data_IF_226980652562
#
_entry.id   IF_226980652562
#
_cell.length_a   1.000
_cell.length_b   1.000
_cell.length_c   1.000
_cell.angle_alpha   90.00
_cell.angle_beta   90.00
_cell.angle_gamma   90.00
#
_symmetry.space_group_name_H-M   'P 1'
#
loop_
_entity.id
_entity.type
_entity.pdbx_description
1 polymer ?
#
# COMPACT_ATOMS: atom_id res chain seq x y z
N UNK A 1 -10.58 18.56 -22.17
CA UNK A 1 -9.27 18.75 -21.62
C UNK A 1 -9.31 18.07 -20.03
N UNK A 2 -7.93 17.09 -20.54
CA UNK A 2 -7.97 16.37 -19.00
C UNK A 2 -7.84 16.58 -18.01
N UNK A 3 -8.91 16.40 -16.76
CA UNK A 3 -8.74 17.21 -15.26
C UNK A 3 -7.43 16.36 -14.84
N UNK A 4 -6.58 16.96 -14.51
CA UNK A 4 -5.62 16.53 -13.60
C UNK A 4 -5.74 16.19 -12.01
N UNK A 5 -6.93 15.35 -11.89
CA UNK A 5 -7.55 14.70 -10.31
C UNK A 5 -6.46 14.25 -9.38
N UNK A 6 -5.94 14.35 -8.44
CA UNK A 6 -5.27 14.03 -7.24
C UNK A 6 -5.93 13.98 -6.41
N UNK A 7 -5.93 13.20 -5.73
CA UNK A 7 -6.42 13.00 -3.78
C UNK A 7 -5.00 12.90 -3.03
N UNK A 8 -4.59 14.08 -2.44
CA UNK A 8 -3.66 14.22 -1.34
C UNK A 8 -4.48 14.40 0.16
N UNK A 9 -4.63 13.37 0.84
CA UNK A 9 -4.84 13.52 2.09
C UNK A 9 -3.48 14.77 2.49
N UNK A 10 -3.87 15.81 3.11
CA UNK A 10 -3.24 16.57 3.47
C UNK A 10 -3.45 16.28 5.17
N UNK A 11 -2.47 15.76 6.25
CA UNK A 11 -2.53 15.85 7.55
C UNK A 11 -2.52 17.59 7.62
N UNK A 12 -3.03 18.71 7.23
CA UNK A 12 -3.05 19.71 8.03
C UNK A 12 -3.74 19.97 9.06
N UNK A 13 -2.81 19.65 10.05
CA UNK A 13 -2.86 20.13 11.75
C UNK A 13 -3.32 21.49 11.67
N UNK A 14 -5.07 22.08 11.90
CA UNK A 14 -5.36 23.18 12.53
C UNK A 14 -5.85 22.52 13.85
N UNK A 15 -5.37 23.32 14.72
CA UNK A 15 -5.60 23.11 16.44
C UNK A 15 -7.26 23.36 16.05
N UNK A 16 -8.24 22.54 16.48
CA UNK A 16 -9.73 22.47 16.74
C UNK A 16 -10.88 22.32 15.99
N UNK A 17 -10.48 21.73 14.60
CA UNK A 17 -10.85 21.18 14.12
C UNK A 17 -10.98 19.70 13.92
N UNK A 18 -12.39 19.03 13.37
CA UNK A 18 -12.37 18.20 13.60
C UNK A 18 -11.69 17.32 12.11
N UNK A 19 -10.55 16.73 11.81
CA UNK A 19 -9.95 16.17 10.94
C UNK A 19 -10.64 16.08 9.89
N UNK A 20 -10.41 17.15 8.49
CA UNK A 20 -11.09 17.08 7.52
C UNK A 20 -10.04 16.86 6.63
N UNK A 21 -10.03 15.73 6.10
CA UNK A 21 -9.17 15.05 4.93
C UNK A 21 -10.11 15.91 3.50
N UNK A 22 -9.55 17.29 3.08
CA UNK A 22 -9.90 18.09 2.10
C UNK A 22 -8.94 17.81 1.05
N UNK A 23 -10.03 16.53 0.12
CA UNK A 23 -9.76 16.12 -1.12
C UNK A 23 -9.18 17.35 -2.27
N UNK A 24 -7.71 17.67 -2.13
CA UNK A 24 -7.00 19.12 -2.46
C UNK A 24 -7.07 18.19 -4.11
N UNK A 25 -7.62 19.10 -5.07
CA UNK A 25 -8.31 18.75 -6.87
C UNK A 25 -6.51 19.90 -6.87
N UNK A 26 -6.17 19.71 -8.00
CA UNK A 26 -4.72 20.14 -8.69
C UNK A 26 -5.22 20.13 -10.39
N UNK A 27 -5.14 20.81 -10.95
CA UNK A 27 -5.03 21.27 -12.67
C UNK A 27 -4.01 21.15 -12.68
N UNK A 28 -3.54 20.82 -14.39
CA UNK A 28 -2.32 21.10 -15.07
C UNK A 28 -1.53 22.60 -14.85
N UNK A 29 -1.98 23.91 -14.59
CA UNK A 29 -1.64 24.96 -14.02
C UNK A 29 -1.02 24.86 -12.91
N UNK A 30 -1.69 24.54 -12.18
CA UNK A 30 -1.21 24.39 -10.67
C UNK A 30 0.64 23.79 -10.67
N UNK A 31 0.96 23.19 -11.55
CA UNK A 31 2.23 22.21 -11.42
C UNK A 31 3.51 23.48 -11.36
N UNK A 32 3.29 24.56 -11.61
CA UNK A 32 4.79 25.39 -11.68
C UNK A 32 4.99 26.26 -10.18
N UNK A 33 3.49 26.09 -9.52
CA UNK A 33 3.53 26.61 -8.39
C UNK A 33 3.47 25.13 -7.39
N UNK A 34 3.39 23.87 -7.90
CA UNK A 34 3.63 22.88 -6.65
C UNK A 34 4.97 22.76 -7.17
N UNK A 35 5.63 22.34 -7.95
CA UNK A 35 7.38 22.22 -8.02
C UNK A 35 8.12 23.84 -7.19
N UNK A 36 7.19 24.21 -6.91
CA UNK A 36 8.35 25.46 -6.07
C UNK A 36 8.34 25.38 -4.62
N UNK A 37 7.94 24.61 -3.96
CA UNK A 37 7.47 23.99 -2.51
C UNK A 37 7.88 22.31 -2.65
N UNK A 38 8.96 22.29 -1.34
CA UNK A 38 9.03 20.80 -0.91
C UNK A 38 7.94 19.95 -0.84
N UNK A 39 6.68 20.94 -0.35
CA UNK A 39 5.18 20.11 0.05
C UNK A 39 4.63 19.50 -1.45
N UNK A 40 4.29 20.74 -2.16
CA UNK A 40 4.10 20.42 -3.46
C UNK A 40 4.25 19.85 -4.53
N UNK A 41 6.39 19.44 -4.28
CA UNK A 41 6.78 18.15 -4.98
C UNK A 41 6.13 16.93 -4.37
N UNK A 42 6.26 17.37 -2.73
CA UNK A 42 5.56 15.72 -2.65
C UNK A 42 4.30 15.01 -2.87
N UNK A 43 3.39 16.26 -3.06
CA UNK A 43 1.92 15.93 -3.88
C UNK A 43 1.80 15.91 -5.04
N UNK A 44 2.78 15.91 -5.92
CA UNK A 44 2.89 15.44 -7.51
C UNK A 44 3.41 14.39 -7.74
N UNK A 45 4.46 14.07 -6.76
CA UNK A 45 5.09 12.63 -6.88
C UNK A 45 4.26 11.50 -6.54
N UNK A 46 3.45 12.02 -5.09
CA UNK A 46 2.32 10.99 -4.81
C UNK A 46 1.32 10.94 -5.74
N UNK A 47 0.92 12.11 -6.59
CA UNK A 47 -0.53 11.89 -7.87
C UNK A 47 0.07 11.11 -9.09
N UNK A 48 1.53 11.31 -9.45
CA UNK A 48 1.73 10.76 -9.77
C UNK A 48 1.88 8.87 -9.77
N UNK A 49 2.28 8.35 -8.62
CA UNK A 49 2.54 7.46 -8.17
C UNK A 49 0.95 6.65 -8.39
N UNK A 50 0.07 7.45 -8.20
CA UNK A 50 -1.50 6.76 -7.95
C UNK A 50 -2.00 6.73 -9.24
N UNK A 51 -1.56 7.62 -10.24
CA UNK A 51 -2.16 7.46 -11.90
C UNK A 51 -1.18 6.47 -12.01
N UNK A 52 -0.08 6.15 -12.17
CA UNK A 52 0.76 4.76 -12.62
C UNK A 52 0.27 3.67 -11.65
N UNK A 53 -0.51 3.98 -10.60
CA UNK A 53 -1.11 2.15 -10.08
C UNK A 53 -1.50 1.36 -11.14
N UNK A 54 -2.05 1.60 -12.24
CA UNK A 54 -2.89 0.16 -13.11
C UNK A 54 -1.68 -0.24 -13.57
N UNK A 55 -0.78 0.64 -14.18
CA UNK A 55 0.46 0.06 -14.79
C UNK A 55 1.23 -0.83 -14.04
N UNK A 56 1.88 0.08 -12.76
CA UNK A 56 2.77 -0.55 -11.98
C UNK A 56 2.36 -2.08 -11.43
N UNK A 57 0.74 -2.20 -11.16
CA UNK A 57 0.44 -3.07 -10.63
C UNK A 57 0.51 -4.37 -11.61
N UNK A 58 0.43 -4.59 -12.89
CA UNK A 58 0.25 -5.10 -14.33
C UNK A 58 1.93 -5.57 -14.07
N UNK A 59 2.50 -4.93 -13.76
CA UNK A 59 4.10 -4.87 -13.83
C UNK A 59 4.54 -6.27 -12.57
N UNK A 60 4.07 -5.28 -11.51
CA UNK A 60 4.16 -6.20 -10.26
C UNK A 60 4.04 -7.81 -10.24
N UNK A 61 2.55 -7.83 -10.74
CA UNK A 61 2.32 -9.35 -10.95
C UNK A 61 2.79 -10.07 -11.73
N UNK A 62 3.49 -9.48 -13.17
CA UNK A 62 3.68 -10.39 -13.85
C UNK A 62 5.41 -10.70 -13.38
N UNK A 63 5.95 -9.67 -12.89
CA UNK A 63 7.17 -9.96 -11.85
C UNK A 63 6.86 -11.15 -11.13
N UNK A 64 6.14 -10.67 -10.26
CA UNK A 64 5.90 -11.79 -9.44
C UNK A 64 6.06 -13.42 -10.04
N UNK A 65 5.01 -13.19 -11.12
CA UNK A 65 5.01 -14.73 -11.67
C UNK A 65 5.96 -15.49 -12.11
N UNK A 66 7.08 -14.41 -13.01
CA UNK A 66 8.03 -14.90 -13.94
C UNK A 66 9.23 -14.84 -12.68
N UNK A 67 9.51 -14.11 -12.38
CA UNK A 67 11.24 -13.53 -11.67
C UNK A 67 11.31 -14.09 -10.46
N UNK A 68 9.97 -13.70 -9.24
CA UNK A 68 10.09 -14.26 -8.46
C UNK A 68 9.32 -15.55 -7.93
N UNK A 69 9.38 -16.56 -8.95
CA UNK A 69 8.21 -17.80 -8.70
C UNK A 69 8.91 -18.69 -7.67
N UNK A 70 10.51 -18.41 -7.22
CA UNK A 70 10.82 -19.15 -5.98
C UNK A 70 11.23 -18.30 -4.82
N UNK A 71 10.67 -16.76 -4.65
CA UNK A 71 10.39 -15.67 -3.60
C UNK A 71 9.71 -16.15 -2.47
N UNK A 72 9.66 -16.38 -1.43
CA UNK A 72 8.55 -16.84 -0.28
C UNK A 72 8.32 -15.56 -0.14
N UNK A 73 7.07 -14.65 -0.25
CA UNK A 73 6.17 -13.95 0.14
C UNK A 73 5.96 -13.91 1.74
N UNK A 74 5.52 -13.36 3.12
CA UNK A 74 5.18 -13.24 3.90
C UNK A 74 4.44 -11.87 3.35
N UNK A 75 3.24 -11.80 3.29
CA UNK A 75 2.40 -10.26 3.75
C UNK A 75 1.74 -9.94 5.49
N UNK A 76 1.81 -8.60 5.65
CA UNK A 76 1.42 -8.57 6.72
C UNK A 76 0.68 -7.64 6.65
N UNK A 77 -0.77 -8.25 7.13
CA UNK A 77 -2.18 -6.98 7.25
C UNK A 77 -2.68 -7.03 8.17
N UNK A 78 -3.75 -5.82 8.65
CA UNK A 78 -4.48 -5.57 9.77
C UNK A 78 -4.25 -4.27 10.61
N UNK A 79 -5.60 -4.00 11.08
CA UNK A 79 -5.97 -2.70 11.46
C UNK A 79 -4.50 -2.10 11.78
N UNK A 80 -3.90 -2.45 13.06
CA UNK A 80 -2.76 -2.09 14.07
C UNK A 80 -2.14 -3.07 14.20
N UNK A 81 -0.41 -2.33 14.68
CA UNK A 81 0.49 -2.97 14.44
C UNK A 81 1.02 -3.83 13.00
N UNK A 82 0.68 -3.60 12.02
CA UNK A 82 1.33 -4.05 10.97
C UNK A 82 3.19 -3.68 10.87
N UNK A 83 3.29 -1.97 10.99
CA UNK A 83 4.85 -1.97 10.59
C UNK A 83 6.03 -2.57 12.12
N UNK A 84 5.24 -2.71 13.15
CA UNK A 84 5.93 -3.02 13.89
C UNK A 84 6.11 -4.66 13.63
N UNK A 85 5.32 -5.57 13.54
CA UNK A 85 5.39 -6.74 12.91
C UNK A 85 5.91 -7.23 11.58
N UNK A 86 5.90 -6.45 11.14
CA UNK A 86 6.97 -6.54 9.72
C UNK A 86 8.43 -6.27 10.09
N UNK A 87 8.27 -5.15 10.93
CA UNK A 87 9.94 -5.02 11.32
C UNK A 87 10.42 -6.10 11.95
N UNK A 88 9.61 -6.88 13.27
CA UNK A 88 9.98 -8.04 13.36
C UNK A 88 10.18 -9.47 12.80
N UNK A 89 9.02 -9.52 12.21
CA UNK A 89 9.00 -10.54 10.92
C UNK A 89 10.54 -10.83 9.91
N UNK A 90 10.39 -9.38 8.98
CA UNK A 90 11.73 -8.84 8.41
C UNK A 90 13.11 -9.42 9.07
N UNK A 91 12.92 -8.92 10.11
CA UNK A 91 14.51 -8.62 11.19
C UNK A 91 14.75 -10.37 11.60
N UNK A 92 13.82 -11.32 11.05
CA UNK A 92 13.98 -12.63 11.48
C UNK A 92 14.47 -13.28 10.06
N UNK A 93 13.19 -13.44 9.11
CA UNK A 93 13.69 -13.51 7.76
C UNK A 93 14.83 -13.39 6.92
N UNK A 94 15.17 -11.69 6.74
CA UNK A 94 15.71 -11.23 6.16
C UNK A 94 17.09 -9.80 6.39
N UNK A 95 17.20 -10.61 7.46
CA UNK A 95 18.32 -9.26 8.28
C UNK A 95 17.72 -7.67 8.95
N UNK A 96 18.85 -7.08 8.60
CA UNK A 96 18.51 -5.40 8.59
C UNK A 96 17.74 -5.15 7.52
N UNK A 97 17.03 -4.00 7.64
CA UNK A 97 16.10 -3.62 7.11
C UNK A 97 16.93 -2.68 6.72
N UNK A 98 16.78 -2.66 4.91
CA UNK A 98 17.21 -1.14 4.33
C UNK A 98 16.09 -0.25 4.27
N UNK A 99 14.90 -0.61 4.20
CA UNK A 99 13.64 0.01 3.90
C UNK A 99 13.25 1.07 4.97
N UNK A 100 12.15 2.31 4.39
CA UNK A 100 11.13 3.01 5.31
C UNK A 100 9.71 2.18 4.72
N UNK A 101 9.19 1.82 6.09
CA UNK A 101 7.79 1.52 6.15
C UNK A 101 7.20 2.27 6.42
N UNK A 102 5.67 2.85 5.83
CA UNK A 102 4.58 3.55 6.05
C UNK A 102 4.38 4.33 4.70
N UNK A 103 4.27 3.31 3.33
CA UNK A 103 3.75 3.63 2.09
C UNK A 103 2.83 2.18 2.36
N UNK A 104 1.93 1.59 2.05
CA UNK A 104 1.51 0.49 2.33
C UNK A 104 0.48 -0.19 1.59
N UNK A 105 -0.19 1.01 0.54
CA UNK A 105 -1.36 0.85 -0.13
C UNK A 105 -1.10 1.45 -1.47
N UNK A 106 -1.93 0.89 -2.80
CA UNK A 106 -1.74 1.48 -3.82
C UNK A 106 -0.43 0.98 -4.35
N UNK A 107 0.04 2.01 -5.34
CA UNK A 107 1.34 2.40 -5.83
C UNK A 107 2.72 1.78 -5.05
N UNK A 108 2.69 2.17 -3.75
CA UNK A 108 3.74 1.56 -2.84
C UNK A 108 3.78 -0.11 -2.56
N UNK A 109 2.60 -0.56 -2.38
CA UNK A 109 3.03 -2.24 -2.83
C UNK A 109 3.17 -2.38 -3.88
N UNK A 110 2.68 -2.05 -5.06
CA UNK A 110 3.45 -2.56 -6.45
C UNK A 110 4.99 -2.15 -6.40
N UNK A 111 5.17 -1.30 -6.22
CA UNK A 111 7.06 -0.59 -5.71
C UNK A 111 7.37 -1.79 -4.72
N UNK A 112 6.62 -2.01 -3.90
CA UNK A 112 7.58 -3.36 -2.86
C UNK A 112 7.69 -4.66 -3.74
N UNK A 113 6.48 -4.96 -4.48
CA UNK A 113 7.23 -6.44 -5.01
C UNK A 113 8.14 -6.24 -5.93
N UNK A 114 8.55 -5.10 -7.32
CA UNK A 114 9.24 -4.37 -7.93
C UNK A 114 10.60 -4.02 -7.48
N UNK A 115 10.55 -4.08 -6.13
CA UNK A 115 11.75 -4.25 -5.32
C UNK A 115 12.82 -5.18 -5.39
N UNK A 116 11.83 -6.68 -4.89
CA UNK A 116 12.40 -7.45 -4.41
C UNK A 116 13.51 -8.14 -5.71
N UNK A 117 14.36 -8.57 -5.10
CA UNK A 117 15.47 -9.19 -5.90
C UNK A 117 15.00 -10.62 -6.20
N UNK A 118 15.54 -11.39 -7.39
CA UNK A 118 15.13 -12.66 -8.06
C UNK A 118 15.95 -14.04 -7.06
N UNK A 119 16.58 -13.10 -6.28
CA UNK A 119 17.86 -13.94 -5.73
C UNK A 119 17.29 -13.93 -4.25
N UNK A 120 16.46 -13.25 -3.74
CA UNK A 120 15.81 -12.81 -2.32
C UNK A 120 15.35 -14.56 -2.29
N UNK A 121 15.61 -15.26 -1.24
CA UNK A 121 14.59 -16.11 -1.26
C UNK A 121 13.16 -16.14 -0.23
N UNK A 122 13.69 -15.17 0.44
CA UNK A 122 12.12 -14.63 1.46
C UNK A 122 12.02 -12.82 1.18
N UNK A 123 11.23 -12.74 1.94
CA UNK A 123 10.63 -11.07 2.08
C UNK A 123 9.25 -11.26 2.64
N UNK A 124 9.27 -9.96 3.26
CA UNK A 124 8.08 -9.28 4.07
C UNK A 124 7.49 -8.27 3.30
N UNK A 125 6.09 -8.22 3.27
CA UNK A 125 5.34 -6.77 2.51
C UNK A 125 3.74 -6.77 3.17
N UNK A 126 4.14 -5.65 4.33
CA UNK A 126 3.37 -5.01 5.02
C UNK A 126 2.14 -4.41 3.86
N UNK A 127 0.96 -4.67 3.99
CA UNK A 127 -0.27 -4.35 3.29
C UNK A 127 -1.60 -4.10 4.10
N UNK A 128 -1.52 -2.62 3.84
CA UNK A 128 -3.06 -1.98 3.83
C UNK A 128 -4.11 -1.59 3.24
N UNK A 129 -4.52 -0.46 3.63
CA UNK A 129 -5.67 -0.51 2.90
C UNK A 129 -6.79 0.82 2.94
N UNK A 130 -6.97 1.58 1.73
CA UNK A 130 -7.53 2.58 1.61
C UNK A 130 -8.84 2.74 1.05
N UNK A 131 -9.64 1.73 0.69
CA UNK A 131 -11.26 1.11 0.29
C UNK A 131 -11.51 -0.02 -0.09
N UNK A 132 -12.70 -0.12 -0.39
CA UNK A 132 -13.05 -1.61 -0.51
C UNK A 132 -12.46 -2.14 -2.19
N UNK A 133 -12.02 -3.48 -2.16
CA UNK A 133 -11.68 -4.05 -3.36
C UNK A 133 -10.26 -3.95 -3.70
N UNK A 134 -9.50 -2.87 -2.38
CA UNK A 134 -8.15 -3.03 -2.77
C UNK A 134 -7.03 -4.23 -2.32
N UNK A 135 -7.87 -5.05 -1.07
CA UNK A 135 -7.14 -6.12 -0.89
C UNK A 135 -6.97 -6.92 -2.00
N UNK A 136 -8.32 -7.71 -2.74
CA UNK A 136 -8.36 -8.74 -3.79
C UNK A 136 -7.52 -8.61 -4.73
N UNK A 137 -6.96 -6.81 -5.09
CA UNK A 137 -5.59 -6.62 -5.64
C UNK A 137 -4.77 -6.93 -5.33
N UNK A 138 -3.94 -5.88 -4.05
CA UNK A 138 -3.35 -6.69 -3.70
C UNK A 138 -2.60 -8.01 -3.77
N UNK A 139 -3.75 -8.77 -3.35
CA UNK A 139 -3.92 -10.15 -3.04
C UNK A 139 -3.52 -11.25 -4.36
N UNK A 140 -3.82 -10.55 -5.26
CA UNK A 140 -3.28 -10.96 -6.51
C UNK A 140 -2.09 -10.80 -7.17
N UNK A 141 -2.15 -9.80 -7.15
CA UNK A 141 -0.48 -8.86 -7.36
C UNK A 141 0.65 -9.61 -6.63
N UNK A 142 0.54 -9.79 -5.36
CA UNK A 142 1.50 -10.44 -4.38
C UNK A 142 1.29 -11.46 -4.50
N UNK A 143 0.49 -12.44 -4.39
CA UNK A 143 0.48 -14.37 -4.94
C UNK A 143 1.01 -14.97 -3.35
N UNK A 144 0.65 -14.41 -2.44
CA UNK A 144 1.72 -14.27 -1.19
C UNK A 144 1.83 -16.08 -0.55
N UNK A 145 2.79 -16.37 0.18
CA UNK A 145 2.60 -17.28 0.27
C UNK A 145 2.27 -18.00 1.86
N UNK A 146 2.20 -16.66 2.82
CA UNK A 146 2.44 -16.68 4.02
C UNK A 146 1.41 -15.34 4.29
N UNK A 147 0.58 -15.29 5.09
CA UNK A 147 -0.25 -14.03 5.42
C UNK A 147 -0.21 -14.01 7.24
N UNK A 148 0.00 -12.56 7.98
CA UNK A 148 0.16 -12.57 9.41
C UNK A 148 -1.02 -11.54 9.31
N UNK A 149 -2.49 -11.90 9.97
CA UNK A 149 -3.29 -10.99 10.28
C UNK A 149 -2.81 -10.21 11.82
N UNK A 150 -2.59 -9.36 12.05
CA UNK A 150 -1.91 -8.40 13.44
C UNK A 150 -3.38 -8.16 14.06
N UNK A 151 -4.40 -7.85 13.36
CA UNK A 151 -5.84 -7.17 14.40
C UNK A 151 -6.52 -6.58 13.22
N UNK A 152 -7.91 -6.97 13.60
CA UNK A 152 -8.82 -6.19 13.05
C UNK A 152 -9.86 -5.74 14.14
N UNK A 153 -9.90 -4.59 13.47
CA UNK A 153 -10.83 -2.93 13.97
C UNK A 153 -10.95 -1.98 13.48
N UNK A 154 -11.85 -1.05 14.03
CA UNK A 154 -12.03 0.13 13.22
C UNK A 154 -11.15 1.42 13.05
N UNK A 155 -11.10 1.24 12.17
CA UNK A 155 -9.87 2.09 11.41
C UNK A 155 -10.50 3.73 11.10
N UNK A 156 -9.85 4.61 11.17
CA UNK A 156 -10.17 6.16 10.70
C UNK A 156 -10.68 6.15 9.19
N UNK A 157 -10.73 4.92 8.46
CA UNK A 157 -10.60 4.84 7.13
C UNK A 157 -12.62 5.04 6.94
N UNK A 158 -12.95 5.94 6.24
CA UNK A 158 -14.29 6.74 5.99
C UNK A 158 -14.99 5.48 4.76
N UNK A 159 -14.18 5.09 4.15
CA UNK A 159 -14.17 3.89 3.25
C UNK A 159 -15.27 2.77 3.63
N UNK A 160 -14.63 2.18 4.80
CA UNK A 160 -15.18 0.99 5.21
C UNK A 160 -15.56 1.71 6.51
N UNK A 161 -17.01 1.59 6.50
CA UNK A 161 -18.35 2.03 7.70
C UNK A 161 -18.08 1.00 8.43
N UNK A 162 -18.34 -0.34 8.19
CA UNK A 162 -18.49 -1.31 9.69
C UNK A 162 -17.14 -2.07 10.01
N UNK A 163 -17.26 -2.54 11.13
CA UNK A 163 -16.09 -3.63 11.32
C UNK A 163 -16.16 -4.91 10.18
N UNK A 164 -17.18 -5.34 10.25
CA UNK A 164 -17.26 -6.48 8.88
C UNK A 164 -17.17 -6.37 7.56
N UNK A 165 -17.28 -4.95 7.21
CA UNK A 165 -16.32 -4.41 5.94
C UNK A 165 -14.80 -4.44 6.25
N UNK A 166 -14.49 -4.30 6.74
CA UNK A 166 -12.83 -4.46 7.23
C UNK A 166 -12.19 -5.86 7.17
N UNK A 167 -13.24 -6.60 7.94
CA UNK A 167 -13.06 -8.10 8.20
C UNK A 167 -13.16 -8.63 6.93
N UNK A 168 -14.02 -8.31 6.49
CA UNK A 168 -13.65 -9.08 5.03
C UNK A 168 -13.30 -8.75 3.92
N UNK A 169 -13.19 -7.10 3.48
CA UNK A 169 -11.70 -6.89 3.03
C UNK A 169 -10.43 -7.32 3.04
N UNK A 170 -9.95 -7.34 4.99
CA UNK A 170 -8.69 -7.96 5.04
C UNK A 170 -8.65 -9.46 4.44
N UNK A 171 -10.02 -10.17 4.84
CA UNK A 171 -9.82 -11.49 4.49
C UNK A 171 -9.46 -11.92 2.97
N UNK A 172 -9.52 -10.87 2.36
CA UNK A 172 -9.39 -11.27 0.57
C UNK A 172 -7.95 -12.11 0.50
N UNK A 173 -7.20 -11.30 1.27
CA UNK A 173 -5.15 -11.75 1.39
C UNK A 173 -5.55 -13.36 1.70
N UNK A 174 -6.17 -13.49 2.63
CA UNK A 174 -6.57 -15.01 2.71
C UNK A 174 -6.71 -15.63 1.81
N UNK A 175 -8.00 -15.25 1.16
CA UNK A 175 -8.73 -16.43 -0.17
C UNK A 175 -7.40 -16.57 -0.84
N UNK A 176 -6.15 -15.43 -1.02
CA UNK A 176 -5.40 -15.85 -2.69
C UNK A 176 -4.06 -16.81 -1.88
N UNK A 177 -4.25 -17.63 -1.17
CA UNK A 177 -2.88 -18.42 -0.09
C UNK A 177 -3.28 -19.99 -1.04
N UNK A 178 -2.10 -20.23 -0.88
CA UNK A 178 -1.90 -21.30 -2.14
C UNK A 178 -2.08 -21.97 -1.09
N UNK A 179 -2.51 -23.74 -1.12
CA UNK A 179 -3.16 -24.79 -0.08
C UNK A 179 -2.04 -25.29 1.15
N UNK A 180 -1.05 -24.53 0.72
CA UNK A 180 0.15 -24.95 1.85
C UNK A 180 0.40 -23.70 2.44
N UNK A 181 0.08 -22.81 2.33
CA UNK A 181 -0.15 -21.59 3.32
C UNK A 181 -1.04 -20.74 4.28
#
# INVERSE_FOLDING_TARGET
MGVFEFVASALLEKPGDPFEEEIMRYHWNDIPALLRTPIGRKQLIIGLYHRAWPILSHLARYYRRTLLHKTFIVTIVGSFGKTTTTRAVYRVLCGQEKFRFGHNAWSSVALAVLRIRPDDRHTVIEVGIEGSGQMTNYARMIHPNMTVVTSIGSEHNRSLRTLEETRKEKSEMLRMLPPSG
#
